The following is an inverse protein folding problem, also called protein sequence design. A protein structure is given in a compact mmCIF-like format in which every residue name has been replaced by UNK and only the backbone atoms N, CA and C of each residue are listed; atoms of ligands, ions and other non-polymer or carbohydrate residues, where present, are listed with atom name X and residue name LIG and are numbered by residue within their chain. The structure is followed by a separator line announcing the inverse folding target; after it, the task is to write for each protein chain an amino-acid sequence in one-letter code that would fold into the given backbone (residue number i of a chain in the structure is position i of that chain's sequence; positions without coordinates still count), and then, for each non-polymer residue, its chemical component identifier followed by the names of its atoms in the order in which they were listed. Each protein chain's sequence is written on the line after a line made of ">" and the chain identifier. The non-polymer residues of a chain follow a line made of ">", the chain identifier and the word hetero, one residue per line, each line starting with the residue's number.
data_IF_375917014803
#
_entry.id   IF_375917014803
#
_cell.length_a   1.000
_cell.length_b   1.000
_cell.length_c   1.000
_cell.angle_alpha   90.00
_cell.angle_beta   90.00
_cell.angle_gamma   90.00
#
_symmetry.space_group_name_H-M   'P 1'
#
loop_
_entity.id
_entity.type
_entity.pdbx_description
1 polymer ?
#
# COMPACT_ATOMS: atom_id res chain seq x y z
N UNK A 1 17.78 13.34 18.68
CA UNK A 1 15.93 13.07 18.64
C UNK A 1 15.52 11.67 19.29
N UNK A 2 14.89 11.65 20.47
CA UNK A 2 14.16 9.99 20.31
C UNK A 2 12.71 10.36 19.59
N UNK A 3 12.31 9.02 18.82
CA UNK A 3 11.30 8.71 18.30
C UNK A 3 10.26 7.31 18.72
N UNK A 4 9.08 7.74 19.36
CA UNK A 4 8.52 6.58 19.41
C UNK A 4 7.27 6.28 18.40
N UNK A 5 7.56 5.00 18.08
CA UNK A 5 6.81 4.71 16.78
C UNK A 5 5.96 3.10 17.19
N UNK A 6 4.47 3.63 16.57
CA UNK A 6 3.74 2.44 16.77
C UNK A 6 4.14 1.55 15.75
N UNK A 7 4.72 0.16 16.65
CA UNK A 7 4.61 -0.70 15.59
C UNK A 7 3.85 -2.00 15.56
N UNK A 8 2.45 -1.93 15.92
CA UNK A 8 1.32 -2.83 15.86
C UNK A 8 0.99 -3.69 14.46
N UNK A 9 1.51 -2.58 13.40
CA UNK A 9 1.08 -3.30 11.86
C UNK A 9 2.28 -4.49 11.88
N UNK A 10 3.56 -4.04 12.17
CA UNK A 10 4.56 -5.52 12.19
C UNK A 10 4.34 -6.87 12.81
N UNK A 11 3.39 -6.75 13.86
CA UNK A 11 2.55 -8.16 14.28
C UNK A 11 1.82 -8.71 13.86
N UNK A 12 0.87 -8.28 12.64
CA UNK A 12 0.13 -8.63 11.35
C UNK A 12 0.54 -8.91 10.32
N UNK A 13 -0.03 -9.87 9.83
CA UNK A 13 0.45 -9.74 7.92
C UNK A 13 -0.71 -8.40 7.82
N UNK A 14 0.43 -7.42 7.31
CA UNK A 14 -0.78 -5.86 6.49
C UNK A 14 0.40 -5.52 5.56
N UNK A 15 0.30 -5.63 4.50
CA UNK A 15 1.29 -5.76 3.55
C UNK A 15 1.67 -4.28 3.65
N UNK A 16 0.53 -2.92 2.77
CA UNK A 16 0.56 -1.36 2.69
C UNK A 16 1.47 -1.17 3.40
N UNK A 17 0.10 -1.43 4.89
CA UNK A 17 0.50 -0.13 5.84
C UNK A 17 1.61 -0.40 6.43
N UNK A 18 2.20 -1.60 7.03
CA UNK A 18 3.93 -2.25 7.54
C UNK A 18 4.77 -1.55 6.19
N UNK A 19 4.85 -1.98 5.07
CA UNK A 19 5.71 -1.39 4.14
C UNK A 19 6.14 -0.01 3.81
N UNK A 20 4.83 0.70 4.21
CA UNK A 20 5.04 1.94 4.37
C UNK A 20 5.82 2.71 5.22
N UNK A 21 5.33 1.86 6.61
CA UNK A 21 5.95 1.92 8.26
C UNK A 21 7.90 2.00 7.99
N UNK A 22 7.62 0.40 7.59
CA UNK A 22 9.40 0.44 7.45
C UNK A 22 9.72 0.93 6.75
N UNK A 23 9.65 1.59 5.45
CA UNK A 23 10.25 2.04 4.48
C UNK A 23 10.78 3.54 4.43
N UNK A 24 9.85 4.61 5.42
CA UNK A 24 9.07 5.48 5.69
C UNK A 24 10.64 6.00 7.14
N UNK A 25 10.09 4.91 8.28
CA UNK A 25 11.28 5.07 9.04
C UNK A 25 12.54 4.64 8.61
N UNK A 26 12.88 3.55 8.04
CA UNK A 26 14.79 3.62 7.16
C UNK A 26 14.86 4.45 6.43
N UNK A 27 14.43 5.00 5.34
CA UNK A 27 14.84 6.12 4.88
C UNK A 27 15.04 7.30 6.07
N UNK A 28 14.27 7.67 6.95
CA UNK A 28 14.19 8.70 8.13
C UNK A 28 15.72 8.37 9.05
N UNK A 29 15.41 7.29 9.19
CA UNK A 29 17.07 7.25 10.33
C UNK A 29 18.13 7.06 9.77
N UNK A 30 18.46 6.98 8.40
CA UNK A 30 19.36 6.76 7.58
C UNK A 30 19.79 8.55 7.05
N UNK A 31 19.15 9.22 7.13
CA UNK A 31 18.88 10.76 6.96
C UNK A 31 19.48 11.42 8.39
N UNK A 32 18.71 10.98 9.28
CA UNK A 32 19.16 11.22 10.60
C UNK A 32 19.53 10.32 11.46
N UNK A 33 20.97 10.11 11.68
CA UNK A 33 21.59 9.41 12.38
C UNK A 33 22.08 9.37 13.94
N UNK A 34 21.75 10.65 13.86
CA UNK A 34 21.66 11.41 15.60
C UNK A 34 20.67 11.10 15.97
N UNK A 35 19.64 10.69 15.23
CA UNK A 35 18.42 10.38 15.94
C UNK A 35 17.96 8.75 16.46
N UNK A 36 17.06 8.84 17.61
CA UNK A 36 16.68 7.25 17.97
C UNK A 36 15.53 6.63 17.65
N UNK A 37 15.39 5.66 17.17
CA UNK A 37 13.55 5.18 16.92
C UNK A 37 13.39 4.16 17.63
N UNK A 38 12.24 4.14 18.58
CA UNK A 38 11.83 3.49 18.90
C UNK A 38 10.48 2.78 18.29
N UNK A 39 10.58 1.55 17.59
CA UNK A 39 9.88 0.82 17.08
C UNK A 39 9.05 -0.70 18.74
N UNK A 40 7.52 0.21 18.94
CA UNK A 40 7.29 -0.54 20.01
C UNK A 40 6.10 -1.63 19.74
N UNK A 41 5.98 -2.77 20.23
CA UNK A 41 5.58 -3.95 19.19
C UNK A 41 4.59 -4.76 20.86
N UNK A 42 3.29 -4.76 20.83
CA UNK A 42 2.63 -6.02 21.87
C UNK A 42 2.99 -7.13 21.42
N UNK A 43 3.73 -7.16 20.55
CA UNK A 43 3.74 -9.20 20.08
C UNK A 43 5.30 -9.33 19.49
N UNK A 44 5.65 -10.18 19.28
CA UNK A 44 6.78 -10.98 18.31
C UNK A 44 6.57 -10.42 17.31
N UNK A 45 7.21 -10.12 15.73
CA UNK A 45 7.42 -9.73 14.77
C UNK A 45 7.10 -10.90 13.65
N UNK A 46 5.40 -10.23 13.00
CA UNK A 46 5.25 -11.34 11.98
C UNK A 46 6.78 -11.85 10.93
N UNK A 47 6.26 -13.52 10.96
CA UNK A 47 7.53 -13.94 9.89
C UNK A 47 7.98 -12.96 8.67
N UNK A 48 6.88 -12.54 8.01
CA UNK A 48 7.90 -11.78 6.86
C UNK A 48 8.20 -10.31 7.18
N UNK A 49 8.70 -9.91 8.19
CA UNK A 49 9.47 -9.19 8.46
C UNK A 49 10.65 -9.30 9.32
N UNK A 50 11.70 -9.41 8.48
CA UNK A 50 13.05 -9.57 8.84
C UNK A 50 13.81 -8.26 9.94
N UNK A 51 13.95 -8.59 10.96
CA UNK A 51 15.27 -7.40 11.77
C UNK A 51 16.66 -7.32 10.92
N UNK A 52 16.82 -8.00 10.10
CA UNK A 52 18.35 -7.50 9.14
C UNK A 52 18.05 -6.50 8.57
N UNK A 53 18.94 -5.82 8.40
CA UNK A 53 18.77 -4.77 7.55
C UNK A 53 18.72 -3.42 8.28
N UNK A 54 17.97 -3.27 9.50
CA UNK A 54 17.67 -2.17 9.69
C UNK A 54 18.74 -0.96 10.41
N UNK A 55 18.89 0.42 10.27
CA UNK A 55 20.02 0.91 11.04
C UNK A 55 20.75 1.19 12.30
N UNK A 56 21.39 1.05 12.53
CA UNK A 56 21.74 1.15 13.99
C UNK A 56 20.91 1.58 15.21
N UNK A 57 20.80 3.38 14.84
CA UNK A 57 19.82 3.77 15.28
C UNK A 57 18.16 3.83 15.37
N UNK A 58 17.67 2.59 14.88
CA UNK A 58 16.65 1.90 15.10
C UNK A 58 16.03 0.68 15.95
N UNK A 59 15.78 1.25 17.12
CA UNK A 59 15.04 -0.14 17.92
C UNK A 59 14.07 -0.82 18.04
N UNK A 60 13.87 -2.04 17.51
CA UNK A 60 13.08 -2.82 17.67
C UNK A 60 12.50 -3.65 18.80
N UNK A 61 11.70 -3.30 19.56
CA UNK A 61 11.59 -4.27 20.90
C UNK A 61 10.03 -4.40 21.28
N UNK A 62 9.69 -5.60 21.61
CA UNK A 62 8.80 -5.75 22.44
C UNK A 62 8.16 -5.37 23.85
N UNK A 63 7.34 -5.09 24.21
CA UNK A 63 6.96 -4.78 25.13
C UNK A 63 5.89 -5.04 26.06
N UNK A 64 5.53 -6.43 26.02
CA UNK A 64 4.46 -7.71 25.79
C UNK A 64 4.52 -8.61 27.25
N UNK A 65 5.63 -7.76 28.25
CA UNK A 65 5.73 -8.58 29.40
C UNK A 65 4.60 -9.19 30.50
N UNK A 66 4.66 -10.20 30.98
CA UNK A 66 3.34 -10.27 32.27
C UNK A 66 2.17 -10.12 31.70
N UNK A 67 1.66 -9.71 32.58
CA UNK A 67 0.00 -9.17 32.11
C UNK A 67 0.04 -8.33 30.61
N UNK A 68 0.94 -7.73 30.23
CA UNK A 68 0.74 -6.76 29.19
C UNK A 68 0.56 -7.46 27.80
N UNK A 69 0.84 -9.35 27.61
CA UNK A 69 0.69 -9.93 27.00
C UNK A 69 -0.34 -10.30 26.07
N UNK A 70 -1.55 -10.32 27.20
CA UNK A 70 -2.77 -10.91 26.95
C UNK A 70 -4.09 -9.48 26.88
N UNK A 71 -3.06 -8.28 26.63
CA UNK A 71 -4.24 -7.27 26.42
C UNK A 71 -4.56 -7.03 25.06
N UNK A 72 -5.88 -6.48 24.44
CA UNK A 72 -6.20 -6.30 23.40
C UNK A 72 -5.25 -5.45 22.44
N UNK A 73 -5.23 -5.21 21.34
CA UNK A 73 -4.10 -4.81 20.55
C UNK A 73 -4.49 -3.01 21.01
N UNK A 74 -5.41 -2.90 20.95
CA UNK A 74 -5.99 -1.10 21.34
C UNK A 74 -5.80 -0.90 22.46
N UNK A 75 -5.94 -1.84 23.79
CA UNK A 75 -5.53 -1.60 25.08
C UNK A 75 -4.32 -1.48 25.27
N UNK A 76 -3.64 -2.06 24.83
CA UNK A 76 -2.10 -1.87 25.00
C UNK A 76 -1.62 -0.82 24.34
N UNK A 77 -2.20 0.05 23.21
CA UNK A 77 -1.61 0.84 22.71
C UNK A 77 -2.14 2.27 23.45
N UNK A 78 -3.19 1.88 24.07
CA UNK A 78 -3.91 3.35 24.99
C UNK A 78 -3.02 3.40 26.51
N UNK A 79 -2.35 2.35 26.96
CA UNK A 79 -2.29 2.29 27.83
C UNK A 79 -0.05 2.01 28.04
N UNK A 80 0.61 1.31 27.07
CA UNK A 80 1.77 1.27 27.13
C UNK A 80 2.53 2.41 26.45
N UNK A 81 1.99 2.90 24.99
CA UNK A 81 2.53 3.95 24.18
C UNK A 81 2.66 5.17 25.19
N UNK A 82 1.65 5.92 26.37
CA UNK A 82 1.95 6.96 27.29
C UNK A 82 3.00 6.62 28.44
N UNK A 83 2.98 5.42 28.29
CA UNK A 83 4.36 5.12 29.53
C UNK A 83 5.24 5.23 28.64
N UNK A 84 5.38 4.33 28.02
CA UNK A 84 7.08 4.77 27.07
C UNK A 84 7.35 6.17 26.23
N UNK A 85 6.68 6.85 25.78
CA UNK A 85 6.46 7.59 25.99
C UNK A 85 6.98 8.82 26.60
N UNK A 86 6.75 8.58 27.93
CA UNK A 86 7.55 9.23 29.37
C UNK A 86 9.04 8.82 29.79
N UNK A 87 8.86 6.90 29.71
CA UNK A 87 10.29 6.44 29.84
C UNK A 87 11.10 6.88 28.83
N UNK A 88 10.72 6.94 27.77
CA UNK A 88 11.86 7.16 26.89
C UNK A 88 12.41 8.54 26.93
N UNK A 89 11.84 9.64 26.94
CA UNK A 89 11.30 10.61 27.30
C UNK A 89 11.04 11.62 25.78
N UNK A 90 10.46 10.49 25.04
CA UNK A 90 10.50 10.60 23.46
C UNK A 90 9.69 12.23 22.97
N UNK A 91 10.49 12.74 22.20
CA UNK A 91 9.78 14.38 21.70
C UNK A 91 8.88 13.71 20.53
N UNK A 92 8.85 12.98 20.17
CA UNK A 92 7.79 12.90 18.67
C UNK A 92 7.52 11.23 19.18
N UNK A 93 5.88 11.16 18.40
CA UNK A 93 5.22 10.26 18.78
C UNK A 93 4.65 9.88 17.35
N UNK A 94 5.33 8.57 16.47
CA UNK A 94 4.54 8.37 14.72
C UNK A 94 3.77 7.39 14.65
N UNK A 95 3.05 7.40 14.05
CA UNK A 95 1.82 6.14 14.12
C UNK A 95 1.40 5.92 12.49
N UNK A 96 1.64 4.93 12.11
CA UNK A 96 1.32 4.75 10.37
C UNK A 96 -0.66 4.35 10.53
N UNK A 97 -1.11 4.52 11.53
CA UNK A 97 -2.12 4.91 11.29
C UNK A 97 -3.08 5.69 11.76
N UNK A 98 -4.51 6.36 12.24
CA UNK A 98 -4.98 7.45 12.62
C UNK A 98 -5.82 7.03 13.78
N UNK A 99 -4.75 6.50 14.81
CA UNK A 99 -5.10 5.61 16.12
C UNK A 99 -4.29 6.49 17.21
N UNK A 100 -3.92 7.67 17.91
CA UNK A 100 -3.61 8.62 18.94
C UNK A 100 -4.22 7.81 20.59
N UNK A 101 -3.11 7.45 21.15
CA UNK A 101 -3.40 7.34 22.38
C UNK A 101 -4.15 9.12 23.21
N UNK A 102 -4.89 8.28 24.31
CA UNK A 102 -5.62 9.55 24.94
C UNK A 102 -3.97 10.67 25.93
N UNK A 103 -3.25 10.25 26.60
CA UNK A 103 -2.78 9.83 27.92
C UNK A 103 -1.28 10.33 26.83
N UNK A 104 -0.80 10.82 25.86
CA UNK A 104 0.40 11.24 25.44
C UNK A 104 0.92 12.70 25.91
N UNK A 105 2.09 12.81 26.27
CA UNK A 105 2.97 14.05 26.84
C UNK A 105 1.96 14.81 26.12
N UNK A 106 1.98 16.80 26.65
CA UNK A 106 1.74 17.58 25.93
C UNK A 106 2.34 18.31 24.67
N UNK A 107 3.72 18.33 25.45
CA UNK A 107 5.00 18.44 25.10
C UNK A 107 5.27 17.43 23.82
N UNK A 108 5.16 16.44 23.28
CA UNK A 108 5.09 15.56 22.63
C UNK A 108 4.81 15.95 21.44
N UNK A 109 5.25 16.18 19.97
CA UNK A 109 5.04 15.93 18.62
C UNK A 109 4.24 14.65 18.15
N UNK A 110 2.59 15.09 17.39
CA UNK A 110 2.01 13.87 17.56
C UNK A 110 2.25 13.91 15.96
N UNK A 111 2.80 12.78 14.93
CA UNK A 111 2.45 12.52 13.51
C UNK A 111 1.71 11.32 13.45
N UNK A 112 0.58 11.42 12.28
CA UNK A 112 -0.40 10.31 12.16
C UNK A 112 0.20 10.16 10.74
N UNK A 113 -0.11 8.86 10.23
CA UNK A 113 -0.67 8.83 8.74
C UNK A 113 -2.03 8.58 8.48
N UNK A 114 -2.49 9.05 7.10
CA UNK A 114 -3.92 8.48 6.79
C UNK A 114 -3.86 8.27 5.50
N UNK A 115 -3.64 6.61 5.36
CA UNK A 115 -3.12 6.44 3.73
C UNK A 115 -4.42 6.58 3.15
N UNK A 116 -5.63 6.64 3.39
CA UNK A 116 -6.83 6.27 2.79
C UNK A 116 -8.47 7.22 3.69
N UNK A 117 -9.48 7.08 3.18
CA UNK A 117 -10.56 7.63 4.31
C UNK A 117 -12.09 6.40 4.29
N UNK A 118 -11.77 5.63 3.19
CA UNK A 118 -12.38 4.61 3.30
C UNK A 118 -13.12 3.90 4.41
N UNK A 119 -12.96 4.40 5.62
CA UNK A 119 -13.33 3.94 6.91
C UNK A 119 -14.66 5.34 6.79
N UNK A 120 -14.15 6.34 6.26
CA UNK A 120 -15.67 6.83 6.25
C UNK A 120 -16.34 6.78 5.21
N UNK A 121 -15.70 6.67 3.88
CA UNK A 121 -16.59 6.36 2.30
C UNK A 121 -17.35 5.53 2.26
N UNK A 122 -17.01 4.51 3.07
CA UNK A 122 -17.56 2.93 2.41
C UNK A 122 -18.00 2.61 4.32
N UNK A 123 -18.33 2.86 4.97
CA UNK A 123 -18.89 2.99 6.48
C UNK A 123 -19.79 1.42 6.47
N UNK A 124 -20.81 1.39 5.24
CA UNK A 124 -21.66 0.23 5.11
C UNK A 124 -21.42 -0.98 5.07
N UNK A 125 -19.87 -1.58 4.69
CA UNK A 125 -18.94 -2.57 4.38
C UNK A 125 -18.53 -3.01 4.97
N UNK A 126 -18.62 -2.30 6.54
CA UNK A 126 -17.90 -2.55 8.15
C UNK A 126 -18.92 -3.29 8.99
N UNK A 127 -18.01 -3.78 9.95
CA UNK A 127 -19.27 -4.34 11.03
C UNK A 127 -19.44 -2.85 12.08
N UNK A 128 -20.14 -2.54 12.10
CA UNK A 128 -20.86 -1.46 13.20
C UNK A 128 -19.91 -1.24 14.86
N UNK A 129 -19.79 -2.22 15.67
CA UNK A 129 -18.35 -1.88 16.36
C UNK A 129 -17.10 -0.99 15.56
N UNK A 130 -16.78 -1.71 14.51
CA UNK A 130 -15.45 -1.45 13.88
C UNK A 130 -16.04 0.23 13.24
N UNK A 131 -17.14 0.44 13.14
CA UNK A 131 -17.68 1.73 12.58
C UNK A 131 -17.13 2.79 13.60
N UNK A 132 -18.06 2.11 14.70
CA UNK A 132 -17.77 3.38 16.47
C UNK A 132 -16.71 3.51 16.41
N UNK A 133 -15.74 2.60 16.64
CA UNK A 133 -14.35 2.47 17.34
C UNK A 133 -13.81 3.35 16.50
N UNK A 134 -13.57 2.93 14.88
CA UNK A 134 -12.62 4.03 14.04
C UNK A 134 -13.48 5.06 13.89
N UNK A 135 -14.38 5.63 13.83
CA UNK A 135 -14.94 7.08 13.84
C UNK A 135 -14.57 7.68 14.90
N UNK A 136 -14.67 7.02 16.44
CA UNK A 136 -14.41 7.76 17.69
C UNK A 136 -12.51 8.25 17.78
N UNK A 137 -11.84 7.16 17.07
CA UNK A 137 -10.64 6.82 17.30
C UNK A 137 -9.70 8.28 16.09
N UNK A 138 -10.48 8.20 15.20
CA UNK A 138 -10.06 8.25 13.67
C UNK A 138 -10.43 10.22 14.08
N UNK A 139 -11.40 10.40 13.70
CA UNK A 139 -11.91 12.20 13.98
C UNK A 139 -10.83 12.85 15.26
N UNK A 140 -11.20 11.80 16.36
CA UNK A 140 -10.18 12.46 17.46
C UNK A 140 -8.95 12.62 16.63
N UNK A 141 -8.40 11.59 15.96
CA UNK A 141 -6.46 11.80 15.81
C UNK A 141 -6.21 12.91 15.28
N UNK A 142 -7.67 12.59 14.05
CA UNK A 142 -7.00 14.05 12.86
C UNK A 142 -7.42 15.39 13.59
N UNK A 143 -7.91 15.43 14.34
CA UNK A 143 -8.17 16.83 15.34
C UNK A 143 -6.80 16.75 16.22
N UNK A 144 -5.64 16.22 16.99
CA UNK A 144 -5.13 16.35 18.29
C UNK A 144 -3.85 15.87 17.45
N UNK A 145 -3.59 15.48 16.29
CA UNK A 145 -2.17 15.57 15.75
C UNK A 145 -1.95 16.64 15.66
N UNK A 146 -0.45 16.60 15.48
CA UNK A 146 0.54 17.73 15.13
C UNK A 146 0.58 17.66 13.77
N UNK A 147 0.83 16.78 13.46
CA UNK A 147 1.03 16.67 11.94
C UNK A 147 0.57 15.78 10.82
N UNK A 148 -0.76 15.48 10.22
CA UNK A 148 -1.10 14.80 9.43
C UNK A 148 0.13 14.27 8.48
N UNK A 149 -0.12 12.70 8.11
CA UNK A 149 0.71 12.52 6.97
C UNK A 149 0.24 12.04 5.74
N UNK A 150 0.03 12.46 4.78
CA UNK A 150 -1.43 11.44 3.81
C UNK A 150 -0.05 11.00 2.49
N UNK A 151 -0.50 10.03 2.13
CA UNK A 151 0.02 9.57 0.72
C UNK A 151 0.01 9.47 -0.27
N UNK A 152 -1.33 10.88 -0.55
CA UNK A 152 -1.83 11.63 -1.96
C UNK A 152 -2.19 12.68 -1.55
N UNK A 153 -2.61 13.63 -2.75
CA UNK A 153 -2.88 14.43 -2.81
C UNK A 153 -4.84 14.17 -3.09
N UNK A 154 -4.92 13.42 -3.47
CA UNK A 154 -6.26 12.29 -3.49
C UNK A 154 -7.01 12.56 -1.62
N UNK A 155 -6.29 11.71 -0.91
CA UNK A 155 -6.34 11.51 0.76
C UNK A 155 -6.34 12.91 1.02
N UNK A 156 -5.47 13.78 1.02
CA UNK A 156 -5.06 15.49 1.79
C UNK A 156 -6.76 16.36 1.64
N UNK A 157 -7.06 16.49 0.29
CA UNK A 157 -8.39 16.50 -0.22
C UNK A 157 -9.59 16.19 0.34
N UNK A 158 -9.56 15.15 0.87
CA UNK A 158 -10.64 14.57 0.89
C UNK A 158 -10.66 14.76 3.01
N UNK A 159 -8.89 14.17 3.23
CA UNK A 159 -9.15 14.96 4.54
C UNK A 159 -9.46 16.06 4.80
N UNK A 160 -8.83 17.04 4.26
CA UNK A 160 -9.70 19.07 4.21
C UNK A 160 -10.74 18.85 4.00
N UNK A 161 -11.64 17.98 3.15
CA UNK A 161 -13.27 17.83 2.58
C UNK A 161 -14.09 17.68 4.21
N UNK A 162 -13.56 16.28 4.77
CA UNK A 162 -14.47 15.71 5.80
C UNK A 162 -13.97 16.48 6.98
N UNK A 163 -12.68 17.18 7.43
CA UNK A 163 -12.59 18.02 8.97
C UNK A 163 -12.08 19.26 8.70
N UNK A 164 -13.05 19.84 7.79
CA UNK A 164 -12.98 21.69 7.37
C UNK A 164 -12.43 22.60 8.83
N UNK A 165 -12.67 22.04 9.67
CA UNK A 165 -12.41 23.13 10.92
C UNK A 165 -10.90 22.39 11.75
N UNK A 166 -10.50 21.88 10.88
CA UNK A 166 -8.78 22.03 11.60
C UNK A 166 -8.18 22.91 10.57
N UNK A 167 -6.89 23.44 11.16
CA UNK A 167 -6.28 24.78 10.54
C UNK A 167 -5.34 23.82 9.92
N UNK A 168 -5.39 23.37 8.57
CA UNK A 168 -4.88 22.65 7.40
C UNK A 168 -3.18 22.77 7.41
N UNK A 169 -2.85 23.63 8.11
CA UNK A 169 -1.24 23.52 7.77
C UNK A 169 -0.46 22.92 8.09
N UNK A 170 -0.81 21.55 8.71
CA UNK A 170 0.01 20.59 8.83
C UNK A 170 -0.29 19.60 8.26
N UNK A 171 -0.74 19.65 7.23
CA UNK A 171 -0.52 18.27 6.65
C UNK A 171 0.47 18.06 5.33
N UNK A 172 1.03 17.52 5.98
CA UNK A 172 2.48 16.83 4.39
C UNK A 172 1.42 15.53 3.80
N UNK A 173 2.25 15.82 2.51
CA UNK A 173 2.03 14.49 1.44
C UNK A 173 3.02 13.96 1.18
N UNK A 174 3.07 12.84 0.86
CA UNK A 174 4.40 11.99 0.06
C UNK A 174 4.28 10.86 0.39
N UNK A 175 4.45 9.64 -0.39
CA UNK A 175 4.50 8.15 -0.55
C UNK A 175 5.40 7.52 -1.76
N UNK A 176 5.83 7.03 -1.38
CA UNK A 176 7.22 6.20 -1.91
C UNK A 176 7.49 4.68 -1.58
N UNK A 177 8.04 3.86 -2.64
CA UNK A 177 8.66 2.61 -1.57
C UNK A 177 9.58 2.18 -2.54
N UNK A 178 10.17 0.92 -1.73
CA UNK A 178 11.80 0.90 -2.07
C UNK A 178 12.24 0.96 -3.32
N UNK A 179 12.69 1.43 -3.79
CA UNK A 179 13.29 1.59 -5.41
C UNK A 179 14.78 0.70 -5.72
N UNK A 180 15.07 0.38 -4.62
CA UNK A 180 16.03 -1.14 -4.68
C UNK A 180 15.61 -2.18 -5.00
N UNK A 181 14.47 -2.37 -3.96
CA UNK A 181 13.40 -3.87 -4.49
C UNK A 181 12.40 -3.64 -6.34
N UNK A 182 12.31 -2.81 -6.36
CA UNK A 182 11.41 -2.11 -7.12
C UNK A 182 12.12 -1.72 -8.22
N UNK A 183 12.48 -2.22 -9.41
CA UNK A 183 13.55 -1.59 -10.27
C UNK A 183 13.15 -2.30 -11.86
N UNK A 184 13.63 -2.27 -13.18
CA UNK A 184 13.87 -3.28 -13.82
C UNK A 184 14.96 -3.64 -13.80
N UNK A 185 14.90 -5.30 -14.09
CA UNK A 185 15.63 -6.18 -14.10
C UNK A 185 15.89 -7.07 -15.40
N UNK A 186 17.45 -7.14 -15.84
CA UNK A 186 17.33 -8.17 -16.82
C UNK A 186 17.45 -9.68 -16.18
N UNK A 187 16.81 -10.52 -17.04
CA UNK A 187 16.40 -11.38 -16.06
C UNK A 187 16.73 -12.69 -17.14
N UNK A 188 17.73 -13.67 -16.99
CA UNK A 188 18.22 -14.89 -17.97
C UNK A 188 17.09 -15.87 -18.63
N UNK A 189 17.14 -16.49 -19.79
CA UNK A 189 15.89 -16.60 -20.05
C UNK A 189 15.82 -18.01 -19.05
N UNK A 190 16.69 -18.40 -18.24
CA UNK A 190 16.58 -20.06 -17.46
C UNK A 190 15.96 -19.23 -16.20
N UNK A 191 16.27 -17.63 -15.66
CA UNK A 191 15.27 -17.23 -15.07
C UNK A 191 13.91 -16.80 -15.16
N UNK A 192 13.31 -16.57 -15.92
CA UNK A 192 12.48 -16.20 -16.68
C UNK A 192 11.61 -17.43 -16.93
N UNK A 193 12.07 -18.65 -17.65
CA UNK A 193 11.34 -19.76 -17.42
C UNK A 193 11.30 -20.30 -16.09
N UNK A 194 12.22 -19.84 -14.96
CA UNK A 194 12.06 -20.74 -13.43
C UNK A 194 10.70 -20.57 -13.09
N UNK A 195 10.38 -18.84 -13.39
CA UNK A 195 9.38 -18.42 -12.56
C UNK A 195 7.95 -18.12 -13.30
N UNK A 196 7.89 -18.32 -14.62
CA UNK A 196 6.91 -18.43 -15.10
C UNK A 196 6.22 -20.56 -15.16
N UNK A 197 7.10 -21.20 -14.82
CA UNK A 197 7.05 -22.24 -14.66
C UNK A 197 6.50 -22.62 -13.03
N UNK A 198 7.10 -21.88 -12.23
CA UNK A 198 6.71 -21.85 -11.11
C UNK A 198 5.17 -21.49 -10.35
N UNK A 199 5.01 -20.08 -10.92
CA UNK A 199 3.51 -19.87 -11.66
C UNK A 199 2.50 -20.10 -12.29
N UNK A 200 2.66 -21.22 -13.15
CA UNK A 200 1.90 -21.97 -13.93
C UNK A 200 1.44 -20.93 -15.16
N UNK A 201 2.81 -19.65 -15.71
CA UNK A 201 2.31 -18.89 -16.57
C UNK A 201 2.51 -19.30 -18.04
N UNK A 202 2.20 -19.45 -19.01
CA UNK A 202 1.87 -20.53 -19.94
C UNK A 202 2.34 -19.26 -21.29
N UNK A 203 1.73 -17.96 -20.92
CA UNK A 203 1.39 -17.67 -22.35
C UNK A 203 1.48 -15.95 -22.04
N UNK A 204 1.69 -14.85 -22.72
CA UNK A 204 1.82 -13.88 -22.29
C UNK A 204 0.78 -12.84 -21.84
N UNK A 205 0.98 -12.46 -20.12
CA UNK A 205 -0.05 -12.07 -19.12
C UNK A 205 -0.01 -10.37 -18.94
N UNK A 206 -0.89 -10.15 -18.38
CA UNK A 206 -1.28 -9.13 -17.85
C UNK A 206 -1.31 -9.23 -16.48
N UNK A 207 -1.26 -8.51 -15.81
CA UNK A 207 -0.77 -9.02 -14.09
C UNK A 207 -1.98 -7.57 -13.30
N UNK A 208 -2.53 -8.22 -11.68
CA UNK A 208 -2.85 -7.99 -11.49
C UNK A 208 -2.39 -7.86 -10.00
N UNK A 209 -2.39 -6.73 -9.06
CA UNK A 209 -1.99 -7.27 -7.84
C UNK A 209 -2.46 -6.58 -6.88
N UNK A 210 -2.83 -7.36 -5.75
CA UNK A 210 -3.80 -6.44 -4.19
C UNK A 210 -4.66 -7.65 -3.70
N UNK A 211 -5.23 -6.97 -2.69
CA UNK A 211 -6.03 -8.04 -1.82
C UNK A 211 -7.38 -8.12 -2.57
N UNK A 212 -8.07 -9.52 -2.43
CA UNK A 212 -9.36 -10.03 -3.27
C UNK A 212 -10.57 -9.10 -2.69
N UNK A 213 -10.71 -7.92 -2.16
CA UNK A 213 -11.55 -7.07 -1.76
C UNK A 213 -12.43 -6.18 -2.88
N UNK A 214 -14.15 -6.25 -2.67
CA UNK A 214 -14.98 -5.90 -3.42
C UNK A 214 -13.78 -4.51 -3.83
N UNK A 215 -13.58 -3.70 -3.72
CA UNK A 215 -13.35 -2.38 -3.60
C UNK A 215 -11.97 -2.28 -5.22
N UNK A 216 -11.19 -3.35 -4.47
CA UNK A 216 -10.07 -3.64 -5.54
C UNK A 216 -10.72 -3.90 -7.40
N UNK A 217 -12.12 -4.47 -7.55
CA UNK A 217 -13.14 -4.76 -8.48
C UNK A 217 -12.34 -5.63 -9.53
N UNK A 218 -11.70 -6.70 -9.06
CA UNK A 218 -11.05 -7.89 -9.47
C UNK A 218 -12.04 -8.42 -10.07
N UNK A 219 -13.11 -8.70 -9.79
CA UNK A 219 -14.93 -9.07 -10.70
C UNK A 219 -14.87 -8.16 -11.88
N UNK A 220 -14.71 -6.97 -12.20
CA UNK A 220 -15.03 -6.44 -13.35
C UNK A 220 -13.44 -7.03 -14.19
N UNK A 221 -12.33 -7.32 -13.92
CA UNK A 221 -11.18 -7.58 -14.51
C UNK A 221 -11.29 -9.19 -15.05
N UNK A 222 -12.42 -9.78 -14.56
CA UNK A 222 -12.57 -11.21 -14.79
C UNK A 222 -13.76 -11.06 -15.54
N UNK A 223 -14.54 -10.29 -15.71
CA UNK A 223 -15.65 -10.08 -16.48
C UNK A 223 -15.21 -9.60 -17.94
N UNK A 224 -13.86 -9.16 -18.17
CA UNK A 224 -13.54 -9.11 -19.67
C UNK A 224 -12.71 -10.18 -20.13
N UNK A 225 -12.78 -11.19 -19.55
CA UNK A 225 -11.82 -12.24 -19.73
C UNK A 225 -12.40 -13.41 -21.10
N UNK A 226 -13.55 -13.56 -21.16
CA UNK A 226 -14.24 -14.14 -21.96
C UNK A 226 -14.22 -13.57 -23.54
N UNK A 227 -14.20 -12.31 -23.59
CA UNK A 227 -14.11 -11.95 -24.58
C UNK A 227 -12.53 -11.48 -25.07
N UNK A 228 -11.83 -10.77 -24.29
CA UNK A 228 -10.00 -10.75 -24.38
C UNK A 228 -9.55 -11.95 -24.78
N UNK A 229 -10.17 -13.24 -24.35
CA UNK A 229 -9.45 -14.51 -24.46
C UNK A 229 -9.82 -14.60 -26.51
N UNK A 230 -10.90 -14.28 -26.56
CA UNK A 230 -11.26 -14.42 -28.23
C UNK A 230 -10.46 -13.48 -28.89
N UNK A 231 -9.99 -12.60 -28.20
CA UNK A 231 -9.12 -11.61 -29.23
C UNK A 231 -7.51 -11.28 -28.87
N UNK A 232 -7.29 -12.14 -27.93
CA UNK A 232 -6.01 -12.28 -27.85
C UNK A 232 -5.71 -13.73 -26.67
N UNK A 233 -4.35 -13.70 -26.86
CA UNK A 233 -3.55 -15.22 -25.68
C UNK A 233 -3.32 -14.43 -24.93
N UNK A 234 -3.97 -13.42 -24.32
CA UNK A 234 -3.15 -12.91 -22.70
C UNK A 234 -3.45 -13.91 -22.07
N UNK A 235 -2.93 -13.86 -20.66
CA UNK A 235 -3.48 -14.57 -19.44
C UNK A 235 -3.74 -13.55 -18.03
N UNK A 236 -4.87 -13.32 -17.52
CA UNK A 236 -4.87 -12.79 -16.62
C UNK A 236 -3.72 -13.65 -15.14
N UNK A 237 -3.05 -13.00 -15.03
CA UNK A 237 -2.23 -13.73 -13.77
C UNK A 237 -3.02 -12.32 -12.50
N UNK A 238 -3.17 -13.11 -11.41
CA UNK A 238 -4.14 -12.47 -10.59
C UNK A 238 -2.83 -13.01 -8.67
N UNK A 239 -2.34 -12.13 -8.53
CA UNK A 239 -1.44 -11.91 -7.10
C UNK A 239 -2.07 -11.58 -6.18
N UNK A 240 -2.55 -12.45 -5.24
CA UNK A 240 -2.86 -11.20 -3.78
C UNK A 240 -3.63 -12.04 -2.92
N UNK A 241 -3.48 -12.55 -1.31
CA UNK A 241 -3.69 -13.32 -0.36
C UNK A 241 -5.37 -12.75 -0.44
N UNK A 242 -6.15 -14.07 0.74
CA UNK A 242 -7.22 -13.76 1.33
C UNK A 242 -8.16 -12.93 0.55
N UNK A 243 -9.41 -13.62 -0.05
CA UNK A 243 -10.47 -12.08 -0.13
C UNK A 243 -11.36 -13.76 -0.90
N UNK A 244 -11.17 -14.72 -0.97
CA UNK A 244 -12.24 -15.46 -2.22
C UNK A 244 -13.60 -15.54 -1.50
N UNK A 245 -14.19 -15.01 -0.52
CA UNK A 245 -15.29 -14.73 0.04
C UNK A 245 -16.51 -14.31 -0.63
N UNK A 246 -15.95 -13.60 -1.94
CA UNK A 246 -16.76 -12.83 -2.60
C UNK A 246 -17.30 -13.72 -3.82
N UNK A 247 -19.06 -14.27 -2.91
CA UNK A 247 -19.79 -14.94 -4.49
C UNK A 247 -19.37 -14.18 -5.93
N UNK A 248 -19.39 -13.41 -5.88
CA UNK A 248 -19.53 -12.55 -7.32
C UNK A 248 -18.05 -13.22 -8.41
N UNK A 249 -17.21 -12.93 -7.41
CA UNK A 249 -15.99 -13.71 -7.98
C UNK A 249 -15.94 -15.22 -8.51
N UNK A 250 -16.46 -15.87 -7.36
CA UNK A 250 -16.88 -17.41 -7.82
C UNK A 250 -17.70 -17.40 -8.97
N UNK A 251 -18.91 -16.60 -9.02
CA UNK A 251 -20.13 -16.95 -9.75
C UNK A 251 -19.70 -16.50 -11.33
N UNK A 252 -18.62 -15.56 -11.57
CA UNK A 252 -18.11 -15.49 -12.41
C UNK A 252 -17.23 -15.93 -13.73
N UNK A 253 -16.23 -17.09 -12.21
CA UNK A 253 -15.24 -18.07 -12.81
C UNK A 253 -16.16 -19.48 -13.03
N UNK A 254 -17.16 -19.83 -12.40
CA UNK A 254 -17.86 -20.75 -12.53
C UNK A 254 -18.94 -20.71 -13.76
N UNK A 255 -19.54 -19.67 -14.34
CA UNK A 255 -20.15 -19.10 -15.37
C UNK A 255 -19.71 -20.26 -16.67
N UNK A 256 -20.26 -21.11 -17.09
CA UNK A 256 -20.33 -21.46 -18.25
C UNK A 256 -19.17 -21.31 -19.69
N UNK A 257 -18.41 -21.50 -20.44
CA UNK A 257 -17.75 -21.08 -21.48
C UNK A 257 -16.89 -19.78 -20.76
N UNK A 258 -16.49 -19.60 -19.52
CA UNK A 258 -15.40 -19.28 -18.86
C UNK A 258 -13.80 -19.47 -19.48
N UNK A 259 -13.01 -18.53 -19.84
CA UNK A 259 -11.75 -19.43 -19.66
C UNK A 259 -11.04 -19.66 -18.75
N UNK A 260 -11.56 -20.43 -18.19
CA UNK A 260 -10.39 -20.93 -16.60
C UNK A 260 -9.03 -21.01 -16.90
N UNK A 261 -8.33 -21.58 -17.79
CA UNK A 261 -7.20 -21.76 -18.26
C UNK A 261 -6.69 -20.50 -18.98
N UNK A 262 -6.86 -19.16 -19.16
CA UNK A 262 -6.60 -17.53 -18.68
C UNK A 262 -6.33 -17.24 -17.83
N UNK A 263 -6.79 -17.58 -16.68
CA UNK A 263 -6.73 -16.77 -15.28
C UNK A 263 -6.06 -17.67 -14.31
N UNK A 264 -4.62 -17.21 -13.95
CA UNK A 264 -3.90 -17.66 -13.06
C UNK A 264 -4.07 -17.42 -11.50
N UNK A 265 -4.41 -17.48 -10.36
CA UNK A 265 -4.40 -17.25 -9.10
C UNK A 265 -2.75 -17.60 -8.58
N UNK A 266 -2.24 -16.68 -8.46
CA UNK A 266 -0.68 -17.01 -7.89
C UNK A 266 -0.97 -16.89 -6.03
N UNK A 267 -1.94 -16.41 -5.49
CA UNK A 267 -2.01 -16.24 -4.25
C UNK A 267 -0.77 -15.36 -3.76
N UNK A 268 -0.29 -15.44 -2.61
CA UNK A 268 0.81 -14.57 -1.87
C UNK A 268 2.27 -14.89 -2.92
N UNK A 269 3.04 -13.97 -3.37
CA UNK A 269 4.04 -14.40 -3.79
C UNK A 269 5.23 -13.25 -3.34
N UNK A 270 6.51 -13.42 -3.09
CA UNK A 270 7.50 -12.86 -2.66
C UNK A 270 7.50 -11.51 -3.46
N UNK A 271 8.74 -10.80 -2.97
CA UNK A 271 8.70 -9.78 -3.51
C UNK A 271 10.14 -9.76 -4.67
N UNK A 272 10.88 -10.92 -4.07
CA UNK A 272 12.11 -11.53 -5.72
C UNK A 272 11.17 -11.62 -6.62
N UNK A 273 10.21 -12.56 -6.32
CA UNK A 273 9.34 -13.06 -7.41
C UNK A 273 8.05 -12.05 -8.25
N UNK A 274 7.63 -11.17 -7.44
CA UNK A 274 6.80 -9.73 -7.81
C UNK A 274 7.64 -8.92 -8.74
N UNK A 275 8.88 -8.67 -8.76
CA UNK A 275 9.49 -8.00 -9.16
C UNK A 275 10.24 -8.39 -10.79
N UNK A 276 10.13 -9.86 -10.42
CA UNK A 276 10.51 -10.47 -12.10
C UNK A 276 8.73 -10.71 -12.70
N UNK A 277 7.89 -10.94 -11.72
CA UNK A 277 6.75 -10.87 -12.63
C UNK A 277 6.05 -9.29 -13.21
N UNK A 278 6.21 -8.11 -12.79
CA UNK A 278 6.66 -7.06 -13.13
C UNK A 278 7.12 -6.85 -14.45
N UNK A 279 8.49 -7.10 -14.29
CA UNK A 279 9.60 -7.10 -15.68
C UNK A 279 8.69 -7.53 -16.99
N UNK A 280 8.47 -8.87 -16.76
CA UNK A 280 7.81 -9.95 -17.87
C UNK A 280 6.15 -9.80 -18.26
N UNK A 281 5.58 -9.09 -17.38
CA UNK A 281 4.41 -8.35 -17.71
C UNK A 281 3.83 -7.89 -18.82
N UNK A 282 2.97 -7.85 -19.51
CA UNK A 282 2.50 -7.12 -20.97
C UNK A 282 2.04 -5.30 -20.33
N UNK A 283 1.44 -5.79 -19.42
CA UNK A 283 0.82 -4.56 -18.42
C UNK A 283 0.63 -4.75 -16.86
N UNK A 284 0.37 -4.46 -16.26
CA UNK A 284 0.01 -4.07 -14.84
C UNK A 284 -1.73 -3.52 -15.50
N UNK A 285 -2.49 -4.13 -14.58
CA UNK A 285 -4.15 -3.64 -14.68
C UNK A 285 -4.97 -3.75 -13.44
N UNK A 286 -5.47 -2.40 -13.10
CA UNK A 286 -5.98 -2.27 -11.92
C UNK A 286 -7.35 -1.52 -12.28
N UNK A 287 -8.58 -2.04 -12.20
CA UNK A 287 -9.82 -1.48 -12.30
C UNK A 287 -10.30 -1.24 -10.42
N UNK A 288 -9.38 -0.72 -9.71
CA UNK A 288 -10.16 -0.22 -8.06
C UNK A 288 -11.02 0.93 -8.21
N UNK A 289 -12.14 0.48 -7.72
CA UNK A 289 -12.90 1.69 -7.19
C UNK A 289 -12.73 2.87 -6.57
N UNK A 290 -11.69 2.72 -5.68
CA UNK A 290 -10.97 3.76 -5.28
C UNK A 290 -9.52 3.28 -4.37
N UNK A 291 -8.63 4.14 -3.93
CA UNK A 291 -7.43 3.99 -3.16
C UNK A 291 -6.33 4.93 -3.17
N UNK A 292 -5.93 4.92 -1.93
CA UNK A 292 -5.88 6.17 -1.25
C UNK A 292 -4.34 6.31 -2.27
N UNK A 293 -3.84 5.34 -2.62
CA UNK A 293 -1.94 5.80 -2.99
C UNK A 293 -2.25 4.94 -4.57
N UNK A 294 -2.10 3.83 -4.72
CA UNK A 294 -2.02 2.79 -5.49
C UNK A 294 -0.32 2.65 -5.47
N UNK A 295 -0.06 1.35 -4.28
CA UNK A 295 1.25 1.44 -4.09
C UNK A 295 1.85 0.37 -5.55
N UNK A 296 0.58 -0.60 -6.33
CA UNK A 296 1.11 -1.88 -6.97
C UNK A 296 1.22 -1.00 -8.38
N UNK A 297 0.72 0.32 -8.56
CA UNK A 297 0.74 0.89 -9.77
C UNK A 297 2.10 1.24 -9.93
N UNK A 298 2.66 2.12 -8.54
CA UNK A 298 3.91 2.89 -8.88
C UNK A 298 4.95 1.43 -8.46
N UNK A 299 4.98 0.52 -8.43
CA UNK A 299 5.59 -0.79 -8.05
C UNK A 299 5.59 -1.19 -9.42
N UNK A 300 4.67 -1.35 -10.47
CA UNK A 300 4.77 -1.66 -11.80
C UNK A 300 5.38 -0.80 -12.76
N UNK A 301 5.47 1.07 -12.59
CA UNK A 301 5.52 1.70 -12.84
C UNK A 301 7.66 2.04 -12.59
N UNK A 302 7.89 1.81 -11.84
CA UNK A 302 9.37 1.67 -10.99
C UNK A 302 9.87 0.26 -11.79
N UNK A 303 9.38 -1.16 -12.24
CA UNK A 303 9.62 -1.82 -12.56
C UNK A 303 9.87 -2.14 -14.36
N UNK A 304 9.67 -0.62 -14.60
CA UNK A 304 9.51 -0.58 -16.35
C UNK A 304 7.88 -1.27 -16.43
N UNK A 305 7.32 -1.84 -15.74
CA UNK A 305 5.63 -2.23 -16.52
C UNK A 305 4.72 -1.01 -17.26
N UNK A 306 4.19 -1.21 -18.36
CA UNK A 306 2.91 -0.28 -18.61
C UNK A 306 1.98 -0.68 -17.48
N UNK A 307 1.07 0.68 -17.21
CA UNK A 307 -0.21 0.13 -16.58
C UNK A 307 -1.36 0.95 -17.49
N UNK A 308 -2.46 0.48 -17.29
CA UNK A 308 -4.04 0.61 -17.60
C UNK A 308 -4.88 0.53 -16.08
N UNK A 309 -5.33 1.72 -15.47
CA UNK A 309 -6.40 1.60 -14.82
C UNK A 309 -7.24 2.58 -14.44
N UNK A 310 -8.03 2.72 -13.56
CA UNK A 310 -9.15 3.15 -13.22
C UNK A 310 -8.36 4.83 -13.33
N UNK A 311 -9.63 5.47 -13.80
CA UNK A 311 -9.25 7.01 -13.95
C UNK A 311 -9.87 7.61 -12.77
N UNK A 312 -9.87 6.90 -11.47
CA UNK A 312 -10.12 7.75 -10.66
C UNK A 312 -9.45 7.59 -9.66
N UNK A 313 -9.20 8.65 -7.77
CA UNK A 313 -8.73 8.97 -6.64
C UNK A 313 -7.56 8.79 -7.18
N UNK A 314 -6.74 8.06 -6.35
CA UNK A 314 -5.04 8.60 -6.14
C UNK A 314 -4.46 7.88 -7.31
N UNK A 315 -5.15 7.31 -8.02
CA UNK A 315 -4.61 6.05 -9.36
C UNK A 315 -4.29 6.98 -10.24
N UNK A 316 -5.01 8.32 -10.12
CA UNK A 316 -4.55 9.62 -11.39
C UNK A 316 -3.83 10.06 -11.33
N UNK A 317 -2.84 10.64 -9.72
CA UNK A 317 -1.84 10.88 -9.52
C UNK A 317 -0.64 10.41 -10.02
N UNK A 318 -0.56 8.94 -9.49
CA UNK A 318 0.15 8.16 -9.96
C UNK A 318 0.40 7.75 -12.07
N UNK A 319 -0.53 7.99 -12.32
CA UNK A 319 -0.52 7.53 -13.84
C UNK A 319 -0.04 8.56 -14.57
N UNK A 320 -0.71 10.29 -14.07
CA UNK A 320 -1.25 11.16 -15.36
C UNK A 320 0.10 11.46 -15.61
N UNK A 321 0.38 12.21 -16.80
CA UNK A 321 1.84 12.44 -17.01
C UNK A 321 3.01 11.48 -17.59
N UNK A 322 3.10 9.96 -17.18
CA UNK A 322 3.48 9.18 -16.90
C UNK A 322 3.87 8.35 -18.35
N UNK A 323 4.94 7.86 -19.06
CA UNK A 323 5.00 7.01 -20.16
C UNK A 323 4.90 5.82 -19.83
N UNK A 324 4.29 5.20 -20.68
CA UNK A 324 3.88 3.99 -20.49
C UNK A 324 2.29 3.70 -19.62
N UNK A 325 2.17 4.81 -19.05
CA UNK A 325 0.47 4.80 -17.84
C UNK A 325 -0.78 5.05 -19.06
N UNK A 326 -1.63 4.84 -18.73
CA UNK A 326 -2.90 4.93 -19.31
C UNK A 326 -3.80 5.00 -18.09
N UNK A 327 -4.77 5.67 -18.29
CA UNK A 327 -5.74 5.46 -17.43
C UNK A 327 -7.28 5.47 -17.99
N UNK A 328 -8.72 5.21 -17.65
CA UNK A 328 -9.46 4.64 -18.76
C UNK A 328 -10.88 5.38 -17.27
N UNK A 329 -11.42 6.47 -17.78
CA UNK A 329 -12.69 6.60 -17.10
C UNK A 329 -14.07 5.28 -17.34
N UNK A 330 -14.51 5.36 -16.76
CA UNK A 330 -15.72 4.44 -16.32
C UNK A 330 -15.23 2.93 -16.56
N UNK A 331 -15.99 2.22 -16.76
CA UNK A 331 -16.16 0.83 -16.71
C UNK A 331 -16.89 0.11 -18.23
N UNK A 332 -16.55 0.78 -18.68
CA UNK A 332 -16.67 0.32 -20.15
C UNK A 332 -15.89 -0.80 -20.77
N UNK A 333 -16.44 -2.38 -20.54
CA UNK A 333 -15.81 -3.67 -21.32
C UNK A 333 -14.79 -3.61 -22.29
N UNK A 334 -15.60 -2.76 -23.77
CA UNK A 334 -15.14 -2.74 -24.90
C UNK A 334 -13.77 -1.63 -24.79
N UNK A 335 -14.22 -0.83 -24.30
CA UNK A 335 -12.78 0.34 -23.85
C UNK A 335 -11.75 -0.24 -23.06
N UNK A 336 -11.80 -1.28 -21.93
CA UNK A 336 -11.26 -1.61 -21.30
C UNK A 336 -10.19 -2.83 -22.33
N UNK A 337 -11.14 -3.21 -22.73
CA UNK A 337 -10.44 -4.47 -23.51
C UNK A 337 -9.67 -4.00 -24.68
N UNK A 338 -9.79 -3.00 -25.78
CA UNK A 338 -9.33 -2.42 -26.75
C UNK A 338 -7.69 -1.59 -26.42
N UNK A 339 -8.26 -1.41 -25.02
CA UNK A 339 -6.90 -0.48 -24.52
C UNK A 339 -5.85 -1.40 -23.87
N UNK A 340 -6.16 -2.89 -23.13
CA UNK A 340 -5.39 -3.93 -22.07
C UNK A 340 -4.38 -4.17 -24.03
N UNK A 341 -5.00 -4.66 -24.96
CA UNK A 341 -4.44 -5.47 -26.19
C UNK A 341 -3.92 -4.24 -26.80
N UNK A 342 -4.13 -3.44 -26.87
CA UNK A 342 -3.26 -2.39 -27.15
C UNK A 342 -2.06 -1.58 -26.38
N UNK A 343 -2.15 -1.91 -25.29
CA UNK A 343 -1.12 -1.81 -24.72
C UNK A 343 -0.23 -2.71 -24.32
N UNK A 344 -0.76 -4.07 -24.31
CA UNK A 344 -0.13 -5.50 -24.20
C UNK A 344 0.88 -5.95 -25.27
N UNK A 345 0.29 -5.70 -26.25
CA UNK A 345 0.79 -5.64 -28.00
C UNK A 345 2.23 -4.36 -27.93
N UNK A 346 1.82 -3.39 -27.56
CA UNK A 346 2.73 -2.28 -28.15
C UNK A 346 4.12 -2.19 -26.76
N UNK A 347 3.69 -3.13 -25.39
CA UNK A 347 4.44 -2.58 -24.86
C UNK A 347 5.04 -1.68 -24.37
N UNK A 348 5.16 -0.41 -23.99
CA UNK A 348 5.24 1.11 -24.47
C UNK A 348 6.57 0.84 -23.37
N UNK A 349 7.58 1.70 -23.50
CA UNK A 349 8.55 1.89 -22.43
C UNK A 349 7.98 2.88 -21.56
N UNK A 350 8.62 2.59 -20.65
CA UNK A 350 8.21 3.68 -18.96
C UNK A 350 9.41 4.15 -18.56
N UNK A 351 9.24 5.65 -18.61
CA UNK A 351 10.41 6.25 -17.69
C UNK A 351 10.30 6.90 -16.64
N UNK A 352 11.20 5.75 -15.98
CA UNK A 352 11.27 6.02 -14.64
C UNK A 352 11.96 7.03 -13.78
N UNK A 353 12.79 7.87 -14.72
CA UNK A 353 13.19 9.09 -14.08
C UNK A 353 11.96 10.24 -14.18
N UNK A 354 10.61 10.16 -14.55
CA UNK A 354 9.32 10.58 -14.29
C UNK A 354 8.88 10.00 -12.86
N UNK A 355 9.82 9.38 -12.37
CA UNK A 355 9.41 8.98 -10.75
C UNK A 355 9.92 9.16 -9.81
N UNK A 356 10.96 10.40 -10.31
CA UNK A 356 11.57 10.67 -8.89
C UNK A 356 11.10 11.50 -7.72
N UNK A 357 9.87 11.70 -8.14
CA UNK A 357 9.41 12.34 -6.81
C UNK A 357 8.88 11.35 -5.77
N UNK A 358 8.71 10.16 -6.30
CA UNK A 358 8.35 8.59 -5.51
C UNK A 358 9.77 8.25 -5.06
N UNK A 359 10.32 9.00 -4.14
CA UNK A 359 11.72 8.80 -3.86
C UNK A 359 11.71 9.26 -2.00
N UNK A 360 12.15 8.18 -1.21
CA UNK A 360 11.78 8.42 0.15
C UNK A 360 12.97 9.72 0.84
N UNK A 361 13.70 9.63 -0.28
CA UNK A 361 15.13 10.55 0.64
C UNK A 361 14.56 12.28 0.07
N UNK A 362 14.00 11.62 -0.90
CA UNK A 362 13.26 13.25 -1.60
C UNK A 362 12.22 13.78 -0.56
N UNK A 363 11.59 12.98 -0.46
CA UNK A 363 10.02 13.06 0.50
C UNK A 363 10.72 12.99 1.99
N UNK A 364 11.60 12.60 2.76
CA UNK A 364 11.66 12.78 4.19
C UNK A 364 12.51 13.96 4.20
N UNK A 365 13.48 14.90 3.04
CA UNK A 365 14.23 15.89 3.06
C UNK A 365 12.90 16.78 2.96
N UNK A 366 12.19 16.64 2.41
CA UNK A 366 11.34 17.95 2.20
C UNK A 366 10.50 17.67 3.67
N UNK A 367 9.75 16.46 4.24
CA UNK A 367 8.68 16.51 5.55
C UNK A 367 10.05 17.00 6.74
N UNK A 368 11.06 16.86 6.51
CA UNK A 368 11.99 17.14 7.51
C UNK A 368 12.21 18.88 7.53
N UNK A 369 12.73 19.69 6.63
CA UNK A 369 12.78 20.82 6.53
C UNK A 369 11.17 21.55 6.40
N UNK A 370 9.85 21.02 6.43
CA UNK A 370 8.86 21.95 6.43
C UNK A 370 8.03 21.70 7.66
N UNK A 371 8.27 20.58 8.16
CA UNK A 371 7.52 19.85 9.27
C UNK A 371 8.48 19.66 10.74
N UNK A 372 9.52 20.04 10.76
CA UNK A 372 10.31 19.24 12.14
C UNK A 372 11.26 20.38 12.64
#
# INVERSE_FOLDING_TARGET
>A
MTILIDGRTFTAFSAGISTFLKDSVMAWANLHSSDTFHIALPRPLHKTFARDGLPDNVILKEWSNGLFRCLPNLVWLLVMMPLLARRLKAGIYYTPVPCLPFLLPRSMKKIIVVHDVVNIEFQDTMQWTNVLVNKLFFNRSIQKADIIWTNSFYTQNKVRQYFPRRQCHDIFTGASIDRTIYRPVALTESERSAVLQQYSITNPFILFVGSLEPRKNLSFLLSLMPELSKRSNLQLVVIGGRGWKNSKMRDIVETEGFPRERVVFCGFVPNSDLVKLYNLARCFVSASLNEGFGMPQLEALLCGCPIVTAHNSAMIEVASGKDGAVTIEGYNKQTWIDTIIRIANKRPTVNTSQLVAYDWDIILKKFLEERL
#
